data_IF_476629004810
#
_entry.id   IF_476629004810
#
_cell.length_a   1.000
_cell.length_b   1.000
_cell.length_c   1.000
_cell.angle_alpha   90.00
_cell.angle_beta   90.00
_cell.angle_gamma   90.00
#
_symmetry.space_group_name_H-M   'P 1'
#
loop_
_entity.id
_entity.type
_entity.pdbx_description
1 polymer ?
#
# COMPACT_ATOMS: atom_id res chain seq x y z
N UNK A 1 6.41 -20.17 6.11
CA UNK A 1 7.93 -20.29 5.94
C UNK A 1 8.16 -19.73 7.16
N UNK A 2 9.41 -19.23 7.75
CA UNK A 2 9.98 -18.60 8.69
C UNK A 2 10.00 -17.06 8.10
N UNK A 3 9.54 -16.06 8.84
CA UNK A 3 9.11 -14.54 8.18
C UNK A 3 10.51 -14.10 8.69
N UNK A 4 11.34 -13.27 7.64
CA UNK A 4 12.53 -12.36 7.24
C UNK A 4 12.70 -11.91 8.44
N UNK A 5 14.14 -11.97 9.20
CA UNK A 5 14.49 -10.80 10.09
C UNK A 5 14.06 -9.50 9.57
N UNK A 6 13.64 -8.55 9.69
CA UNK A 6 13.26 -7.14 9.73
C UNK A 6 13.28 -6.73 10.88
N UNK A 7 13.61 -4.95 10.83
CA UNK A 7 13.31 -4.04 11.97
C UNK A 7 12.50 -3.18 11.86
N UNK A 8 11.97 -3.04 12.71
CA UNK A 8 11.15 -1.59 12.88
C UNK A 8 11.29 0.00 11.89
N UNK A 9 10.44 0.66 11.35
CA UNK A 9 10.70 1.82 10.55
C UNK A 9 9.68 2.83 11.00
N UNK A 10 10.47 4.09 11.43
CA UNK A 10 9.35 5.28 11.90
C UNK A 10 9.25 6.55 10.78
N UNK A 11 8.11 6.70 10.72
CA UNK A 11 7.67 8.19 10.11
C UNK A 11 7.41 8.70 11.02
N UNK A 12 8.21 10.02 11.37
CA UNK A 12 7.73 10.83 12.42
C UNK A 12 7.37 10.26 13.79
N UNK A 13 6.33 10.24 14.20
CA UNK A 13 5.83 9.59 15.81
C UNK A 13 5.56 8.19 15.42
N UNK A 14 5.07 7.81 14.17
CA UNK A 14 4.80 6.44 13.68
C UNK A 14 5.60 5.26 13.51
N UNK A 15 4.70 4.29 14.23
CA UNK A 15 5.89 3.44 14.47
C UNK A 15 5.25 2.19 13.75
N UNK A 16 6.22 1.51 12.64
CA UNK A 16 5.73 0.68 11.44
C UNK A 16 7.19 -0.69 12.06
N UNK A 17 6.08 -1.66 12.77
CA UNK A 17 6.57 -3.07 13.60
C UNK A 17 6.93 -3.89 12.22
N UNK A 18 7.93 -4.52 12.54
CA UNK A 18 8.89 -5.28 11.89
C UNK A 18 7.76 -6.77 11.54
N UNK A 19 7.26 -6.50 11.98
CA UNK A 19 6.07 -7.89 11.34
C UNK A 19 4.54 -7.03 11.72
N UNK A 20 3.35 -7.97 10.76
CA UNK A 20 2.37 -7.56 11.12
C UNK A 20 1.07 -8.55 10.55
N UNK A 21 -0.10 -8.87 11.47
CA UNK A 21 -1.32 -9.60 10.63
C UNK A 21 -2.23 -8.08 9.81
N UNK A 22 -2.35 -9.13 8.58
CA UNK A 22 -3.70 -8.17 7.76
C UNK A 22 -4.31 -8.58 7.97
N UNK A 23 -5.48 -7.34 8.06
CA UNK A 23 -7.10 -8.03 8.00
C UNK A 23 -7.56 -8.99 6.83
N UNK A 24 -8.64 -9.80 7.20
CA UNK A 24 -8.42 -10.50 6.02
C UNK A 24 -7.94 -11.69 5.60
N UNK A 25 -6.68 -11.79 6.21
CA UNK A 25 -5.65 -13.03 6.25
C UNK A 25 -5.19 -13.77 7.08
N UNK A 26 -4.75 -14.61 6.84
CA UNK A 26 -4.13 -15.67 7.92
C UNK A 26 -2.55 -15.64 7.85
N UNK A 27 -2.06 -15.05 7.46
CA UNK A 27 -0.56 -15.36 6.64
C UNK A 27 0.10 -14.12 7.39
N UNK A 28 1.39 -14.39 7.05
CA UNK A 28 2.51 -13.25 8.30
C UNK A 28 2.81 -12.07 7.57
N UNK A 29 3.31 -11.10 7.30
CA UNK A 29 3.69 -10.39 7.37
C UNK A 29 4.73 -9.63 7.35
N UNK A 30 5.58 -9.06 6.52
CA UNK A 30 7.09 -8.34 7.20
C UNK A 30 7.06 -6.93 6.74
N UNK A 31 7.79 -6.33 7.18
CA UNK A 31 7.61 -4.74 6.57
C UNK A 31 8.85 -4.74 5.66
N UNK A 32 8.41 -4.25 4.14
CA UNK A 32 9.45 -4.48 3.35
C UNK A 32 10.07 -2.56 3.02
N UNK A 33 8.67 -1.56 3.81
CA UNK A 33 9.30 -0.27 3.36
C UNK A 33 8.01 0.46 4.12
N UNK A 34 8.73 1.68 4.61
CA UNK A 34 7.85 2.78 4.82
C UNK A 34 7.93 4.15 3.79
N UNK A 35 7.03 5.07 4.27
CA UNK A 35 7.29 6.24 3.40
C UNK A 35 6.09 7.37 3.74
N UNK A 36 6.63 8.27 3.59
CA UNK A 36 5.44 9.12 3.63
C UNK A 36 4.62 9.87 2.09
N UNK A 37 3.14 10.48 2.21
CA UNK A 37 3.03 10.75 1.50
C UNK A 37 2.34 12.48 1.82
N UNK A 38 2.31 13.45 1.15
CA UNK A 38 2.65 14.44 1.01
C UNK A 38 2.19 15.83 -0.11
N UNK A 39 1.66 16.89 -0.17
CA UNK A 39 1.62 17.61 -0.96
C UNK A 39 2.70 19.05 -0.75
N UNK A 40 3.23 19.73 -2.02
CA UNK A 40 3.89 20.74 -2.03
C UNK A 40 3.07 22.12 -1.73
N UNK A 41 3.51 22.49 -0.57
CA UNK A 41 2.43 23.77 -0.24
C UNK A 41 3.69 25.08 -0.09
N UNK A 42 3.61 25.94 -1.21
CA UNK A 42 4.86 26.77 -1.34
C UNK A 42 6.30 26.23 -1.39
N UNK A 43 7.05 26.81 -0.79
CA UNK A 43 8.34 26.33 -0.87
C UNK A 43 8.52 24.84 0.41
N UNK A 44 7.41 24.18 1.01
CA UNK A 44 7.50 23.44 2.17
C UNK A 44 6.35 22.09 1.41
N UNK A 45 7.01 20.92 1.79
CA UNK A 45 6.56 19.33 1.44
C UNK A 45 6.10 19.40 2.36
N UNK A 46 4.03 19.34 2.67
CA UNK A 46 3.41 18.90 3.82
C UNK A 46 3.50 17.74 3.88
N UNK A 47 3.28 16.75 4.53
CA UNK A 47 3.05 15.04 4.73
C UNK A 47 1.57 15.32 5.84
N UNK A 48 0.67 14.03 4.58
CA UNK A 48 -0.36 13.97 5.77
C UNK A 48 -0.29 12.71 5.84
N UNK A 49 0.02 11.54 5.33
CA UNK A 49 0.01 10.03 5.69
C UNK A 49 1.50 9.84 5.29
N UNK A 50 1.86 8.73 6.74
CA UNK A 50 2.83 7.92 6.17
C UNK A 50 2.49 6.80 6.29
N UNK A 51 2.63 5.96 5.72
CA UNK A 51 2.55 4.30 4.40
C UNK A 51 4.06 3.74 4.88
N UNK A 52 3.27 2.14 5.13
CA UNK A 52 4.40 1.19 5.89
C UNK A 52 3.80 -0.04 4.83
N UNK A 53 4.10 -0.62 3.90
CA UNK A 53 4.47 -1.66 2.73
C UNK A 53 5.06 -2.98 3.50
N UNK A 54 4.10 -3.61 3.84
CA UNK A 54 4.03 -5.15 3.74
C UNK A 54 3.98 -6.18 2.88
N UNK A 55 4.84 -7.36 3.22
CA UNK A 55 5.05 -8.32 2.40
C UNK A 55 4.51 -9.54 2.90
N UNK A 56 4.17 -10.76 2.46
CA UNK A 56 3.90 -12.24 2.67
C UNK A 56 5.24 -12.32 2.59
N UNK A 57 5.49 -13.62 3.69
CA UNK A 57 6.68 -14.24 4.02
C UNK A 57 7.14 -14.93 2.87
N UNK A 58 6.02 -15.64 1.80
CA UNK A 58 6.59 -16.00 1.05
C UNK A 58 6.82 -15.00 -0.37
N UNK A 59 7.29 -13.94 -0.21
CA UNK A 59 7.50 -13.51 -1.34
C UNK A 59 9.27 -13.43 -1.79
N UNK A 60 9.73 -13.43 -0.47
CA UNK A 60 11.49 -13.25 -0.60
C UNK A 60 11.67 -14.51 -1.61
N UNK A 61 11.41 -15.90 -1.09
CA UNK A 61 11.89 -16.78 -2.24
C UNK A 61 11.13 -17.09 -3.62
N UNK A 62 10.02 -15.71 -3.58
CA UNK A 62 9.91 -15.95 -5.07
C UNK A 62 10.50 -14.94 -5.78
N UNK A 63 10.94 -13.68 -5.30
CA UNK A 63 11.63 -12.96 -5.41
C UNK A 63 13.12 -13.16 -5.74
N UNK A 64 13.63 -14.06 -4.98
CA UNK A 64 15.25 -14.31 -5.06
C UNK A 64 15.69 -15.07 -6.17
N UNK A 65 14.29 -16.05 -6.96
CA UNK A 65 14.41 -16.64 -8.28
C UNK A 65 15.18 -15.66 -9.67
N UNK A 66 14.93 -14.53 -9.14
CA UNK A 66 15.32 -13.43 -10.23
C UNK A 66 16.24 -12.49 -9.54
N UNK A 67 15.93 -11.90 -8.39
CA UNK A 67 16.08 -10.65 -7.80
C UNK A 67 17.37 -11.06 -6.32
N UNK A 68 18.24 -12.32 -6.02
CA UNK A 68 19.06 -12.67 -5.41
C UNK A 68 20.20 -11.82 -5.64
N UNK A 69 20.99 -11.22 -4.80
CA UNK A 69 22.35 -10.71 -4.89
C UNK A 69 22.40 -9.45 -5.99
N UNK A 70 21.14 -8.63 -6.11
CA UNK A 70 21.17 -6.91 -7.03
C UNK A 70 21.34 -6.42 -5.55
N UNK A 71 22.55 -5.19 -6.09
CA UNK A 71 22.56 -4.44 -5.06
C UNK A 71 20.87 -3.59 -4.63
N UNK A 72 20.83 -2.78 -3.80
CA UNK A 72 20.20 -2.24 -3.38
C UNK A 72 19.66 -0.71 -4.77
N UNK A 73 20.69 -0.31 -4.52
CA UNK A 73 20.72 0.82 -5.81
C UNK A 73 19.95 0.44 -6.98
N UNK A 74 20.70 -1.00 -8.05
CA UNK A 74 20.31 -1.51 -8.90
C UNK A 74 18.57 -1.90 -8.97
N UNK A 75 18.50 -2.32 -7.77
CA UNK A 75 16.64 -2.39 -7.31
C UNK A 75 16.03 -1.28 -7.35
N UNK A 76 16.25 -0.67 -6.76
CA UNK A 76 15.86 0.58 -6.93
C UNK A 76 15.28 1.47 -8.24
N UNK A 77 16.71 1.05 -9.36
CA UNK A 77 16.55 1.77 -10.27
C UNK A 77 15.77 0.90 -11.37
N UNK A 78 15.30 -0.44 -10.96
CA UNK A 78 14.99 -1.48 -12.03
C UNK A 78 13.11 -1.40 -11.98
N UNK A 79 12.43 -1.29 -12.45
CA UNK A 79 11.02 -0.63 -12.55
C UNK A 79 10.35 -2.58 -12.94
N UNK A 80 11.11 -3.23 -13.74
CA UNK A 80 10.35 -5.18 -13.35
C UNK A 80 10.83 -5.19 -11.65
N UNK A 81 11.64 -4.86 -11.39
CA UNK A 81 11.50 -5.23 -9.97
C UNK A 81 10.40 -5.26 -9.09
N UNK A 82 9.79 -4.01 -8.77
CA UNK A 82 8.66 -3.34 -8.25
C UNK A 82 7.68 -3.76 -9.15
N UNK A 83 7.46 -4.51 -10.45
CA UNK A 83 6.22 -5.04 -10.98
C UNK A 83 6.10 -6.13 -10.29
N UNK A 84 7.33 -7.00 -10.30
CA UNK A 84 7.32 -8.50 -9.83
C UNK A 84 6.90 -8.34 -8.22
N UNK A 85 7.15 -7.44 -7.30
CA UNK A 85 6.74 -6.91 -6.03
C UNK A 85 5.21 -6.76 -6.67
N UNK A 86 4.57 -6.34 -7.14
CA UNK A 86 3.29 -5.72 -7.34
C UNK A 86 2.16 -6.91 -7.94
N UNK A 87 2.69 -7.40 -8.90
CA UNK A 87 2.28 -8.47 -9.50
C UNK A 87 2.13 -9.99 -8.89
N UNK A 88 3.24 -10.10 -8.04
CA UNK A 88 3.68 -11.70 -7.64
C UNK A 88 2.39 -12.35 -7.17
N UNK A 89 2.75 -13.64 -6.46
CA UNK A 89 1.83 -14.40 -6.22
C UNK A 89 1.42 -14.47 -4.68
N UNK A 90 2.34 -13.40 -4.59
CA UNK A 90 1.49 -13.51 -2.77
C UNK A 90 1.04 -11.95 -2.48
N UNK A 91 0.49 -12.26 -1.14
CA UNK A 91 -0.15 -11.30 -0.21
C UNK A 91 0.53 -9.88 -0.18
N UNK A 92 -0.08 -8.52 -0.25
CA UNK A 92 0.47 -7.58 0.04
C UNK A 92 -0.41 -6.71 1.38
N UNK A 93 0.57 -5.75 2.49
CA UNK A 93 -0.35 -5.35 3.36
C UNK A 93 0.14 -3.97 3.44
N UNK A 94 -1.07 -2.63 3.38
CA UNK A 94 -0.41 -1.66 3.21
C UNK A 94 -1.37 -0.93 4.64
N UNK A 95 -0.51 -0.42 5.24
CA UNK A 95 -1.07 1.02 6.60
C UNK A 95 -0.88 1.76 6.32
N UNK A 96 -1.80 2.62 6.04
CA UNK A 96 -1.98 4.23 5.53
C UNK A 96 -2.23 4.49 7.09
N UNK A 97 -1.08 5.58 7.87
CA UNK A 97 -1.80 6.42 8.49
C UNK A 97 -1.79 8.08 8.68
N UNK A 98 -2.47 8.39 9.52
CA UNK A 98 -2.83 9.94 8.96
C UNK A 98 -1.83 10.78 10.13
N UNK A 99 -0.85 11.59 9.12
CA UNK A 99 -0.33 12.47 9.90
C UNK A 99 -1.50 13.43 10.14
N UNK A 100 -2.08 14.24 9.19
CA UNK A 100 -3.01 15.29 9.82
C UNK A 100 -4.13 14.43 8.76
N UNK A 101 -5.40 15.54 9.50
CA UNK A 101 -6.59 14.86 9.20
C UNK A 101 -7.13 14.84 7.65
N UNK A 102 -7.80 13.45 7.51
CA UNK A 102 -8.69 14.04 6.08
C UNK A 102 -10.18 13.13 6.16
N UNK A 103 -10.49 13.60 5.61
CA UNK A 103 -12.07 13.13 4.98
C UNK A 103 -11.70 11.78 4.35
N UNK A 104 -12.28 10.83 4.19
CA UNK A 104 -12.48 9.72 3.06
C UNK A 104 -12.41 9.66 2.08
N UNK A 105 -13.57 11.12 1.58
CA UNK A 105 -13.51 11.23 0.56
C UNK A 105 -12.57 12.13 -0.66
N UNK A 106 -11.92 12.83 0.61
CA UNK A 106 -10.31 13.59 -0.02
C UNK A 106 -9.37 12.62 -0.07
N UNK A 107 -9.36 11.29 0.47
CA UNK A 107 -8.29 10.31 0.56
C UNK A 107 -8.39 9.70 -0.81
N UNK A 108 -9.66 8.69 -0.75
CA UNK A 108 -9.95 8.29 -2.01
C UNK A 108 -10.08 8.89 -3.28
N UNK A 109 -10.61 9.93 -3.35
CA UNK A 109 -10.47 10.21 -4.60
C UNK A 109 -9.18 10.75 -5.36
N UNK A 110 -8.28 11.50 -3.98
CA UNK A 110 -6.53 11.01 -4.35
C UNK A 110 -5.86 10.13 -4.84
N UNK A 111 -6.68 8.78 -4.93
CA UNK A 111 -5.64 7.61 -4.59
C UNK A 111 -6.31 6.87 -6.09
N UNK A 112 -7.44 7.21 -5.97
CA UNK A 112 -8.27 6.49 -7.39
C UNK A 112 -8.44 7.18 -8.58
N UNK A 113 -7.58 8.81 -8.31
CA UNK A 113 -7.38 9.80 -9.87
C UNK A 113 -6.28 8.95 -10.24
N UNK A 114 -4.80 9.01 -9.40
CA UNK A 114 -3.94 7.99 -10.18
C UNK A 114 -4.06 6.76 -10.69
N UNK A 115 -5.21 6.31 -10.23
CA UNK A 115 -5.65 4.66 -10.81
C UNK A 115 -6.04 4.84 -12.39
N UNK A 116 -7.06 6.08 -11.90
CA UNK A 116 -7.98 5.87 -13.21
C UNK A 116 -6.98 6.50 -14.70
N UNK A 117 -5.82 7.45 -13.89
CA UNK A 117 -4.98 7.80 -14.98
C UNK A 117 -3.99 7.05 -15.64
N UNK A 118 -3.79 5.95 -15.12
CA UNK A 118 -3.01 4.90 -15.50
C UNK A 118 -3.36 3.91 -16.38
N UNK A 119 -4.67 3.84 -15.58
CA UNK A 119 -5.65 2.40 -16.04
C UNK A 119 -6.22 3.22 -17.69
N UNK A 120 -6.40 4.34 -18.25
CA UNK A 120 -6.59 5.03 -18.96
C UNK A 120 -5.63 5.24 -20.25
N UNK A 121 -4.57 5.46 -19.48
CA UNK A 121 -3.18 5.57 -20.52
C UNK A 121 -2.78 4.09 -21.00
N UNK A 122 -2.98 3.16 -20.26
CA UNK A 122 -2.58 1.88 -20.74
C UNK A 122 -3.93 1.10 -21.78
N UNK A 123 -4.85 1.53 -21.89
CA UNK A 123 -5.97 1.29 -22.45
C UNK A 123 -7.10 0.40 -21.55
N UNK A 124 -7.22 -0.10 -20.68
CA UNK A 124 -7.91 -0.74 -19.63
C UNK A 124 -8.82 -0.37 -18.21
N UNK A 125 -9.29 0.48 -18.97
CA UNK A 125 -10.32 1.17 -17.81
C UNK A 125 -11.61 1.33 -18.59
N UNK A 126 -12.61 0.33 -18.30
CA UNK A 126 -13.66 -0.28 -18.75
C UNK A 126 -14.64 -0.35 -18.00
N UNK A 127 -16.17 -0.69 -18.04
CA UNK A 127 -16.86 -0.55 -17.51
C UNK A 127 -16.71 -1.82 -15.82
N UNK A 128 -15.96 -2.37 -15.82
CA UNK A 128 -15.81 -3.48 -14.41
C UNK A 128 -14.49 -2.05 -13.90
N UNK A 129 -13.83 -1.59 -14.51
CA UNK A 129 -12.36 -0.53 -13.91
C UNK A 129 -13.11 0.54 -13.25
N UNK A 130 -14.72 1.20 -13.95
CA UNK A 130 -14.99 2.04 -13.69
C UNK A 130 -15.97 1.72 -12.33
N UNK A 131 -16.92 0.63 -12.48
CA UNK A 131 -17.57 -0.22 -11.09
C UNK A 131 -17.13 -0.36 -10.10
N UNK A 132 -15.17 -0.51 -10.12
CA UNK A 132 -14.47 -1.15 -9.12
C UNK A 132 -14.22 -0.05 -8.14
N UNK A 133 -13.82 1.55 -9.58
CA UNK A 133 -13.47 2.84 -8.87
C UNK A 133 -14.75 3.36 -7.83
N UNK A 134 -15.88 3.20 -8.57
CA UNK A 134 -17.08 4.00 -7.81
C UNK A 134 -17.67 2.91 -6.40
N UNK A 135 -16.94 1.79 -6.76
CA UNK A 135 -17.15 1.17 -5.17
C UNK A 135 -16.16 1.09 -3.77
N UNK A 136 -14.85 1.07 -4.40
CA UNK A 136 -13.75 1.81 -4.14
C UNK A 136 -13.77 3.40 -3.17
N UNK A 137 -14.22 4.33 -3.54
CA UNK A 137 -14.73 5.93 -3.39
C UNK A 137 -16.30 5.57 -2.39
N UNK A 138 -17.04 4.77 -2.73
CA UNK A 138 -17.98 4.62 -1.76
C UNK A 138 -17.59 4.04 -0.46
N UNK A 139 -17.00 3.02 -0.22
CA UNK A 139 -16.17 2.42 1.29
C UNK A 139 -15.86 3.46 2.07
N UNK A 140 -15.39 5.28 1.41
CA UNK A 140 -15.03 6.02 2.06
C UNK A 140 -15.29 6.94 2.22
N UNK A 141 -17.13 6.79 1.65
CA UNK A 141 -17.79 7.87 1.54
C UNK A 141 -18.07 9.11 2.92
N UNK A 142 -18.88 7.97 3.82
CA UNK A 142 -18.83 8.73 5.24
C UNK A 142 -17.65 8.41 6.47
N UNK A 143 -16.33 7.97 5.72
CA UNK A 143 -15.26 8.13 6.71
C UNK A 143 -14.72 9.53 6.83
N UNK A 144 -14.40 9.70 8.49
CA UNK A 144 -13.20 10.94 8.70
C UNK A 144 -12.12 9.86 9.30
N UNK A 145 -11.03 10.67 9.15
CA UNK A 145 -9.74 9.98 9.75
C UNK A 145 -8.49 11.15 10.34
N UNK A 146 -9.12 11.34 11.17
CA UNK A 146 -8.30 12.07 12.35
C UNK A 146 -6.84 11.81 12.22
N UNK A 147 -5.78 12.63 12.86
CA UNK A 147 -4.04 12.58 13.14
C UNK A 147 -4.51 10.67 13.93
N UNK A 148 -3.48 9.77 13.48
CA UNK A 148 -2.82 8.90 14.22
C UNK A 148 -3.78 7.54 13.64
N UNK A 149 -5.14 7.83 12.96
CA UNK A 149 -6.42 6.51 12.59
C UNK A 149 -5.08 6.04 11.37
N UNK A 150 -5.53 4.91 11.37
CA UNK A 150 -5.51 4.38 10.09
C UNK A 150 -6.36 3.54 9.19
N UNK A 151 -5.92 3.65 7.89
CA UNK A 151 -6.54 2.92 6.98
C UNK A 151 -5.75 1.57 6.53
N UNK A 152 -6.19 0.38 6.24
CA UNK A 152 -5.45 -0.88 6.15
C UNK A 152 -6.45 -1.63 5.08
N UNK A 153 -5.19 -2.32 4.15
CA UNK A 153 -5.01 -2.50 2.42
C UNK A 153 -4.54 -4.07 2.59
N UNK A 154 -5.20 -5.09 2.47
CA UNK A 154 -5.12 -6.17 1.83
C UNK A 154 -5.42 -6.88 0.51
N UNK A 155 -4.28 -6.35 -0.11
CA UNK A 155 -4.38 -7.20 -1.42
C UNK A 155 -4.31 -8.55 -1.60
N UNK A 156 -4.91 -9.47 -2.21
CA UNK A 156 -4.83 -10.72 -2.18
C UNK A 156 -4.68 -11.60 -3.85
N UNK A 157 -3.81 -11.66 -3.85
CA UNK A 157 -3.24 -12.05 -5.78
C UNK A 157 -4.26 -13.54 -6.25
N UNK A 158 -5.32 -14.28 -5.48
CA UNK A 158 -6.24 -14.84 -6.01
C UNK A 158 -7.17 -14.45 -6.53
N UNK A 159 -7.56 -15.36 -7.74
CA UNK A 159 -8.35 -14.93 -8.52
C UNK A 159 -8.17 -13.82 -9.59
N UNK A 160 -9.44 -12.90 -10.36
CA UNK A 160 -9.05 -11.75 -10.87
C UNK A 160 -8.36 -10.57 -9.45
N UNK A 161 -7.54 -10.79 -8.27
CA UNK A 161 -7.41 -10.01 -7.26
C UNK A 161 -8.83 -9.64 -6.39
N UNK A 162 -7.98 -9.27 -5.06
CA UNK A 162 -9.37 -9.09 -4.24
C UNK A 162 -8.61 -7.53 -3.12
N UNK A 163 -9.19 -7.17 -2.74
CA UNK A 163 -9.10 -5.88 -1.94
C UNK A 163 -9.74 -5.80 -0.66
N UNK A 164 -9.10 -6.35 -0.14
CA UNK A 164 -9.89 -6.22 1.25
C UNK A 164 -9.57 -4.74 2.32
N UNK A 165 -10.38 -4.16 3.24
CA UNK A 165 -10.28 -2.43 3.47
C UNK A 165 -10.96 -2.25 4.91
N UNK A 166 -9.73 -2.20 5.67
CA UNK A 166 -10.74 -1.70 6.97
C UNK A 166 -9.73 -0.42 7.52
N UNK A 167 -10.99 0.30 8.52
CA UNK A 167 -9.87 1.12 9.41
C UNK A 167 -9.83 1.00 10.59
N UNK A 168 -8.66 1.70 11.33
CA UNK A 168 -8.50 2.02 12.68
C UNK A 168 -9.14 2.87 13.04
N UNK A 169 -10.22 3.34 14.04
CA UNK A 169 -10.40 4.66 15.23
C UNK A 169 -9.05 4.25 16.41
N UNK A 170 -8.70 5.72 16.56
CA UNK A 170 -8.04 5.78 17.89
C UNK A 170 -9.44 5.77 19.24
#
# INVERSE_FOLDING_TARGET
MATPSVTSLAIESIVFPPTMKAPGSTNNFFLGGTGARGIQIQDKFVKFTAIGVYLQDIAVPYLAEKWKAKSAHELTDTVPFFRDIVTGPFEKFMRVTMIRPLTGQEYSNKVSENCVAIWKSLGIYTNEEIKAINKFVSVFKDETFPPGSSILFTVSPKGSGSLTVSNTKI
#
